data_IF_604690375343
#
_entry.id   IF_604690375343
#
_cell.length_a   1.000
_cell.length_b   1.000
_cell.length_c   1.000
_cell.angle_alpha   90.00
_cell.angle_beta   90.00
_cell.angle_gamma   90.00
#
_symmetry.space_group_name_H-M   'P 1'
#
loop_
_entity.id
_entity.type
_entity.pdbx_description
1 polymer ?
#
# COMPACT_ATOMS: atom_id res chain seq x y z
N UNK A 1 -0.52 18.90 8.25
CA UNK A 1 0.18 18.07 7.44
C UNK A 1 -0.60 16.44 7.21
N UNK A 2 -0.55 16.41 5.73
CA UNK A 2 -0.83 15.18 4.96
C UNK A 2 0.39 14.37 4.34
N UNK A 3 0.49 13.02 3.97
CA UNK A 3 1.65 12.56 3.64
C UNK A 3 1.16 11.11 2.81
N UNK A 4 1.66 10.77 2.01
CA UNK A 4 1.42 9.55 1.52
C UNK A 4 3.06 9.12 1.04
N UNK A 5 3.30 8.09 1.72
CA UNK A 5 4.46 7.55 1.99
C UNK A 5 4.63 6.04 1.68
N UNK A 6 5.53 5.74 0.50
CA UNK A 6 6.07 4.37 0.87
C UNK A 6 6.81 3.44 1.49
N UNK A 7 6.59 2.75 1.97
CA UNK A 7 7.89 2.10 3.08
C UNK A 7 8.49 1.23 2.35
N UNK A 8 9.90 1.35 2.26
CA UNK A 8 10.71 -0.12 2.42
C UNK A 8 11.57 -0.46 3.70
N UNK A 9 11.93 -1.49 3.37
CA UNK A 9 12.50 -2.84 4.39
C UNK A 9 14.15 -2.95 3.90
N UNK A 10 14.40 -3.75 3.11
CA UNK A 10 16.05 -3.99 2.48
C UNK A 10 15.88 -3.18 1.22
N UNK A 11 14.98 -2.77 0.82
CA UNK A 11 15.08 -1.88 -0.47
C UNK A 11 14.02 -0.48 -0.09
N UNK A 12 14.43 0.12 -1.31
CA UNK A 12 13.58 0.89 -1.73
C UNK A 12 11.67 0.45 -2.30
N UNK A 13 10.87 0.69 -1.39
CA UNK A 13 9.37 0.60 -2.20
C UNK A 13 9.17 -1.16 -2.02
N UNK A 14 9.86 -1.73 -1.07
CA UNK A 14 9.09 -2.95 -0.89
C UNK A 14 8.57 -3.43 0.02
N UNK A 15 8.04 -2.53 1.01
CA UNK A 15 7.07 -2.48 2.02
C UNK A 15 5.51 -1.72 1.50
N UNK A 16 5.08 -1.64 2.73
CA UNK A 16 3.55 -0.92 2.26
C UNK A 16 3.36 0.68 2.46
N UNK A 17 2.33 0.98 1.50
CA UNK A 17 1.76 2.29 1.82
C UNK A 17 1.01 2.82 3.23
N UNK A 18 1.28 4.40 3.18
CA UNK A 18 0.99 5.00 4.68
C UNK A 18 0.50 5.75 3.88
N UNK A 19 -1.20 6.25 4.20
CA UNK A 19 -1.58 7.38 4.21
C UNK A 19 -2.13 8.26 5.72
N UNK A 20 -0.96 8.96 5.66
CA UNK A 20 -1.17 10.26 6.89
C UNK A 20 -2.32 11.17 5.95
N UNK A 21 -3.67 11.44 7.14
CA UNK A 21 -4.59 12.65 6.15
C UNK A 21 -4.66 13.92 7.32
N UNK A 22 -5.30 14.97 7.06
CA UNK A 22 -5.73 16.02 7.73
C UNK A 22 -6.36 16.39 8.74
N UNK A 23 -6.21 16.36 9.77
CA UNK A 23 -6.92 16.55 10.51
C UNK A 23 -7.84 17.26 9.83
N UNK A 24 -9.27 17.37 10.46
CA UNK A 24 -10.31 18.10 9.91
C UNK A 24 -10.80 19.75 10.99
N UNK A 25 -9.88 19.44 11.80
CA UNK A 25 -10.45 20.43 13.05
C UNK A 25 -9.32 20.66 14.30
N UNK A 26 -8.46 19.78 14.19
CA UNK A 26 -7.31 20.27 14.40
C UNK A 26 -6.05 21.03 14.33
N UNK A 27 -5.68 21.98 14.43
CA UNK A 27 -4.81 23.46 13.78
C UNK A 27 -3.59 23.41 14.19
N UNK A 28 -3.22 22.22 14.72
CA UNK A 28 -1.35 22.12 15.46
C UNK A 28 -0.73 22.02 14.19
N UNK A 29 -0.11 22.73 13.61
CA UNK A 29 1.15 23.23 12.74
C UNK A 29 2.16 22.03 12.58
N UNK A 30 2.11 20.43 11.99
CA UNK A 30 3.18 20.08 11.72
C UNK A 30 3.61 20.26 10.29
N UNK A 31 4.83 19.94 10.12
CA UNK A 31 5.74 19.97 8.43
C UNK A 31 6.58 18.99 8.47
N UNK A 32 6.49 18.62 7.17
CA UNK A 32 7.71 17.23 6.58
C UNK A 32 8.00 18.66 5.84
N UNK A 33 9.60 18.94 6.39
CA UNK A 33 10.59 20.14 5.37
C UNK A 33 12.27 19.28 6.15
N UNK A 34 12.45 18.28 5.27
CA UNK A 34 13.95 17.94 4.93
C UNK A 34 14.89 18.74 5.08
N UNK A 35 15.81 18.99 5.55
CA UNK A 35 16.93 19.50 5.01
C UNK A 35 18.08 19.38 3.92
N UNK A 36 17.92 17.96 3.32
CA UNK A 36 18.24 17.99 2.05
C UNK A 36 16.77 17.14 0.69
N UNK A 37 17.18 17.90 -0.18
CA UNK A 37 16.06 17.62 -0.90
C UNK A 37 16.14 15.80 -1.25
N UNK A 38 14.35 15.66 -1.28
CA UNK A 38 14.52 13.86 -1.47
C UNK A 38 15.14 13.50 -3.05
N UNK A 39 15.59 12.73 -3.18
CA UNK A 39 16.39 11.45 -4.19
C UNK A 39 14.89 11.06 -4.94
N UNK A 40 15.56 11.11 -6.22
CA UNK A 40 14.46 10.46 -7.26
C UNK A 40 12.97 10.68 -7.49
N UNK A 41 12.55 12.08 -7.17
CA UNK A 41 11.42 12.77 -6.94
C UNK A 41 11.07 12.92 -8.33
N UNK A 42 9.42 12.67 -8.52
CA UNK A 42 8.76 12.94 -9.74
C UNK A 42 9.30 14.45 -10.54
N UNK A 43 9.25 14.60 -11.52
CA UNK A 43 9.35 15.94 -12.47
C UNK A 43 8.60 16.93 -11.85
N UNK A 44 8.71 18.22 -11.07
CA UNK A 44 7.90 19.33 -10.99
C UNK A 44 7.42 19.37 -9.42
N UNK A 45 7.44 17.97 -8.84
CA UNK A 45 7.06 18.01 -7.58
C UNK A 45 8.25 18.66 -6.20
N UNK A 46 7.68 19.41 -5.37
CA UNK A 46 8.30 19.83 -4.29
C UNK A 46 10.00 19.36 -3.67
N UNK A 47 10.89 19.89 -3.12
CA UNK A 47 12.17 19.21 -2.69
C UNK A 47 11.89 18.09 -1.47
N UNK A 48 10.99 18.10 -0.82
CA UNK A 48 10.26 17.70 0.57
C UNK A 48 9.22 15.79 0.00
N UNK A 49 9.25 15.66 -1.40
CA UNK A 49 8.83 14.87 -2.26
C UNK A 49 10.61 14.05 -2.54
N UNK A 50 10.39 12.60 -2.61
CA UNK A 50 11.10 11.35 -3.18
C UNK A 50 11.75 10.65 -2.24
N UNK A 51 12.62 10.01 -2.15
CA UNK A 51 13.18 8.88 -1.65
C UNK A 51 14.22 9.58 -0.34
N UNK A 52 14.04 8.96 0.70
CA UNK A 52 14.99 9.96 2.32
C UNK A 52 14.63 7.88 2.72
N UNK A 53 16.04 8.94 4.32
CA UNK A 53 16.24 7.37 5.55
C UNK A 53 15.32 8.25 6.51
N UNK A 54 14.69 7.68 7.16
CA UNK A 54 13.87 8.30 8.07
C UNK A 54 14.95 8.45 9.70
N UNK A 55 14.07 8.74 10.41
CA UNK A 55 15.31 9.09 11.56
C UNK A 55 15.41 7.57 12.34
N UNK A 56 15.24 6.53 12.14
CA UNK A 56 15.69 5.29 11.85
C UNK A 56 16.57 4.35 11.00
N UNK A 57 16.78 5.10 10.37
CA UNK A 57 17.20 4.74 9.04
C UNK A 57 16.63 3.68 8.01
N UNK A 58 15.44 3.76 8.66
CA UNK A 58 14.82 3.33 7.12
C UNK A 58 14.34 3.76 6.03
N UNK A 59 13.92 3.23 4.84
CA UNK A 59 13.77 3.36 3.50
C UNK A 59 12.24 4.24 3.42
N UNK A 60 12.10 5.60 3.30
CA UNK A 60 10.62 5.66 2.93
C UNK A 60 10.77 6.95 1.24
N UNK A 61 9.46 6.48 0.60
CA UNK A 61 9.61 7.36 -0.22
C UNK A 61 8.74 8.05 -0.22
N UNK A 62 8.55 9.46 0.02
CA UNK A 62 7.48 10.64 -0.17
C UNK A 62 7.18 11.16 -1.22
N UNK A 63 5.82 10.49 -1.60
CA UNK A 63 5.23 10.56 -2.77
C UNK A 63 4.46 12.05 -2.84
N UNK A 64 3.80 12.13 -1.30
CA UNK A 64 3.53 13.84 -1.37
C UNK A 64 3.07 14.26 0.22
N UNK A 65 3.10 15.12 0.32
CA UNK A 65 3.15 16.15 1.37
C UNK A 65 2.25 17.50 1.34
N UNK A 66 1.42 17.62 1.93
CA UNK A 66 0.43 19.06 2.52
C UNK A 66 1.26 19.58 3.21
N UNK A 67 2.15 20.05 3.82
CA UNK A 67 2.34 21.58 4.37
C UNK A 67 1.86 22.52 4.61
N UNK A 68 1.49 22.85 5.87
CA UNK A 68 1.50 24.17 6.09
C UNK A 68 1.82 25.33 5.37
N UNK A 69 1.16 26.18 4.96
CA UNK A 69 2.17 26.96 3.91
C UNK A 69 1.72 28.48 4.11
N UNK A 70 1.71 29.57 3.12
CA UNK A 70 1.83 31.17 3.65
C UNK A 70 0.32 31.51 4.09
N UNK A 71 0.09 32.35 4.40
CA UNK A 71 -1.28 32.62 4.97
C UNK A 71 -2.15 33.22 2.97
N UNK A 72 -3.15 32.11 3.05
CA UNK A 72 -4.24 32.56 2.30
C UNK A 72 -4.92 33.83 1.66
N UNK A 73 -5.24 34.43 3.20
CA UNK A 73 -5.94 35.54 3.22
C UNK A 73 -7.00 35.66 3.47
N UNK A 74 -7.50 34.13 3.67
CA UNK A 74 -9.12 33.47 4.06
C UNK A 74 -9.14 33.67 5.19
N UNK A 75 -10.42 34.06 5.90
CA UNK A 75 -10.45 33.98 7.49
C UNK A 75 -12.01 33.02 7.46
N UNK A 76 -11.67 32.10 9.05
CA UNK A 76 -10.77 31.83 9.99
C UNK A 76 -9.47 31.32 9.20
N UNK A 77 -8.14 32.63 9.46
CA UNK A 77 -6.73 31.75 9.14
C UNK A 77 -6.81 30.27 9.61
N UNK A 78 -6.74 30.19 10.83
CA UNK A 78 -6.56 28.53 11.22
C UNK A 78 -7.01 27.56 10.86
N UNK A 79 -8.25 27.81 9.97
CA UNK A 79 -9.13 27.01 9.30
C UNK A 79 -8.52 26.98 7.68
N UNK A 80 -7.60 27.80 7.11
CA UNK A 80 -7.34 28.24 5.64
C UNK A 80 -5.57 27.43 5.78
N UNK A 81 -5.12 28.10 6.21
CA UNK A 81 -3.35 28.18 6.69
C UNK A 81 -2.59 27.00 7.08
N UNK A 82 -3.37 26.07 7.92
CA UNK A 82 -2.68 25.07 8.28
C UNK A 82 -3.65 23.50 7.54
N UNK A 83 -3.47 24.09 6.64
CA UNK A 83 -4.33 23.32 5.49
C UNK A 83 -4.58 21.90 6.39
N UNK A 84 -5.72 22.19 7.03
CA UNK A 84 -7.11 21.23 7.24
C UNK A 84 -7.46 20.71 6.43
N UNK A 85 -8.17 18.82 6.37
CA UNK A 85 -8.73 18.81 5.19
C UNK A 85 -9.32 17.09 5.78
N UNK A 86 -9.75 16.39 5.07
CA UNK A 86 -9.97 14.95 4.87
C UNK A 86 -9.41 14.11 3.73
N UNK A 87 -9.67 13.04 3.95
CA UNK A 87 -8.73 11.98 2.96
C UNK A 87 -9.62 10.71 2.60
N UNK A 88 -9.92 10.68 1.65
CA UNK A 88 -11.40 9.38 1.10
C UNK A 88 -10.21 8.30 0.37
N UNK A 89 -10.50 7.48 0.51
CA UNK A 89 -9.50 6.19 0.11
C UNK A 89 -10.95 5.43 -0.45
N UNK A 90 -10.39 5.02 -2.17
CA UNK A 90 -11.28 4.08 -3.23
C UNK A 90 -10.23 2.54 -3.17
N UNK A 91 -11.30 2.00 -2.84
CA UNK A 91 -10.82 0.24 -2.81
C UNK A 91 -11.55 -0.10 -4.52
N UNK A 92 -10.91 -0.20 -5.78
CA UNK A 92 -11.25 -0.76 -6.52
C UNK A 92 -11.28 -2.58 -6.47
N UNK A 93 -11.96 -3.38 -6.58
CA UNK A 93 -11.99 -4.59 -6.39
C UNK A 93 -11.15 -5.56 -7.75
N UNK A 94 -12.02 -4.80 -8.46
CA UNK A 94 -11.93 -5.46 -9.93
C UNK A 94 -10.13 -5.14 -10.94
N UNK A 95 -10.03 -4.34 -10.15
CA UNK A 95 -8.58 -3.35 -11.08
C UNK A 95 -7.23 -3.51 -9.98
N UNK A 96 -7.69 -3.89 -8.44
CA UNK A 96 -6.56 -5.00 -7.57
C UNK A 96 -6.24 -3.24 -7.44
N UNK A 97 -6.46 -2.25 -6.87
CA UNK A 97 -6.06 -0.88 -7.35
C UNK A 97 -6.65 -0.28 -5.39
N UNK A 98 -5.68 0.99 -5.02
CA UNK A 98 -6.59 1.81 -3.89
C UNK A 98 -5.94 3.13 -4.37
N UNK A 99 -6.87 3.97 -4.64
CA UNK A 99 -7.01 5.28 -5.25
C UNK A 99 -7.02 6.11 -3.47
N UNK A 100 -5.75 7.03 -3.14
CA UNK A 100 -5.56 7.62 -2.15
C UNK A 100 -6.47 9.02 -2.48
N UNK A 101 -7.02 9.89 -1.88
CA UNK A 101 -7.25 11.46 -2.15
C UNK A 101 -7.16 12.28 -0.51
N UNK A 102 -6.64 13.39 -1.16
CA UNK A 102 -6.46 14.27 0.05
C UNK A 102 -6.89 15.65 -0.75
N UNK A 103 -8.09 16.18 0.16
CA UNK A 103 -9.15 17.54 0.07
C UNK A 103 -8.97 18.21 1.39
N UNK A 104 -8.67 19.81 0.75
CA UNK A 104 -8.79 20.76 1.65
C UNK A 104 -10.38 20.57 2.34
N UNK A 105 -10.24 21.14 3.65
CA UNK A 105 -11.56 21.35 4.43
C UNK A 105 -13.12 21.58 4.00
N UNK A 106 -12.90 22.46 3.21
CA UNK A 106 -14.25 23.14 2.65
C UNK A 106 -14.18 22.78 0.65
N UNK A 107 -13.33 21.56 0.11
CA UNK A 107 -13.61 21.49 -0.96
C UNK A 107 -14.52 20.18 -0.96
N UNK A 108 -15.43 20.15 -2.08
CA UNK A 108 -16.30 19.01 -2.38
C UNK A 108 -15.82 18.36 -3.80
N UNK A 109 -15.87 16.84 -3.61
CA UNK A 109 -15.35 16.46 -4.07
C UNK A 109 -16.26 16.16 -5.72
N UNK A 110 -17.33 16.24 -5.28
CA UNK A 110 -18.46 16.62 -6.30
C UNK A 110 -18.76 18.04 -7.22
N UNK A 111 -18.48 18.75 -6.26
CA UNK A 111 -18.18 20.42 -7.25
C UNK A 111 -16.50 21.11 -7.35
N UNK A 112 -16.48 20.66 -8.77
CA UNK A 112 -15.10 21.16 -9.31
C UNK A 112 -14.57 22.99 -8.48
N UNK A 113 -15.77 23.54 -8.40
CA UNK A 113 -15.83 24.87 -8.09
C UNK A 113 -15.26 25.51 -6.49
N UNK A 114 -15.37 24.10 -5.95
CA UNK A 114 -15.02 24.28 -4.48
C UNK A 114 -13.46 24.13 -4.41
N UNK A 115 -12.79 23.62 -5.21
CA UNK A 115 -11.19 23.78 -4.82
C UNK A 115 -10.85 21.61 -5.45
N UNK A 116 -9.79 21.92 -5.87
CA UNK A 116 -9.25 20.55 -6.02
C UNK A 116 -8.34 20.08 -4.90
N UNK A 117 -8.19 18.93 -5.07
CA UNK A 117 -7.20 17.89 -3.80
C UNK A 117 -5.98 18.72 -3.82
N UNK A 118 -5.37 18.56 -2.34
CA UNK A 118 -3.71 19.09 -2.53
C UNK A 118 -2.92 18.32 -3.37
N UNK A 119 -1.73 19.12 -3.77
CA UNK A 119 -0.92 18.58 -4.78
C UNK A 119 -0.09 17.63 -4.55
N UNK A 120 0.26 16.65 -5.57
CA UNK A 120 0.23 15.47 -5.60
C UNK A 120 -0.71 14.51 -5.17
N UNK A 121 -2.20 14.45 -5.53
CA UNK A 121 -3.17 13.84 -5.31
C UNK A 121 -3.86 14.15 -6.28
N UNK A 122 -4.89 13.06 -6.77
CA UNK A 122 -4.97 11.63 -6.26
C UNK A 122 -3.48 10.95 -6.25
N UNK A 123 -3.42 9.93 -5.70
CA UNK A 123 -2.60 8.80 -6.14
C UNK A 123 -3.31 7.19 -6.23
N UNK A 124 -3.09 6.61 -6.98
CA UNK A 124 -2.97 4.73 -7.50
C UNK A 124 -1.95 4.22 -7.01
N UNK A 125 -2.53 3.10 -6.90
CA UNK A 125 -1.57 2.02 -6.65
C UNK A 125 -1.77 1.18 -6.62
N UNK A 126 -1.45 -0.38 -6.51
CA UNK A 126 -1.52 -1.31 -6.84
C UNK A 126 -1.87 -2.41 -5.16
N UNK A 127 -2.43 -3.15 -4.49
CA UNK A 127 -2.74 -3.60 -3.61
C UNK A 127 -2.23 -4.04 -3.58
N UNK A 128 -1.16 -4.96 -4.14
CA UNK A 128 0.25 -5.96 -4.49
C UNK A 128 1.39 -5.58 -4.18
N UNK A 129 1.66 -3.95 -3.79
CA UNK A 129 2.90 -3.37 -3.31
C UNK A 129 3.08 -3.52 -2.21
N UNK A 130 1.40 -4.26 -1.29
CA UNK A 130 1.97 -3.95 0.23
C UNK A 130 3.02 -5.00 0.54
N UNK A 131 3.32 -6.17 -0.60
CA UNK A 131 4.14 -7.11 -0.44
C UNK A 131 5.20 -7.65 -0.83
N UNK A 132 5.29 -5.98 -1.25
CA UNK A 132 6.65 -5.56 -2.54
C UNK A 132 7.69 -6.19 -2.08
N UNK A 133 8.55 -6.92 -1.37
CA UNK A 133 9.66 -7.16 -0.42
C UNK A 133 10.33 -8.12 -1.69
N UNK A 134 11.14 -8.59 -1.85
CA UNK A 134 12.14 -9.20 -2.42
C UNK A 134 11.72 -10.39 -2.52
N UNK A 135 11.70 -11.60 -2.92
CA UNK A 135 11.43 -13.08 -2.87
C UNK A 135 12.60 -13.82 -2.12
N UNK A 136 12.72 -14.56 -1.31
CA UNK A 136 13.77 -15.42 -1.13
C UNK A 136 13.85 -16.63 -1.80
N UNK A 137 12.35 -17.06 -2.05
CA UNK A 137 12.25 -18.42 -2.45
C UNK A 137 10.49 -18.09 -2.86
N UNK A 138 9.96 -19.25 -3.94
CA UNK A 138 8.73 -19.71 -4.19
C UNK A 138 7.92 -20.97 -3.61
N UNK A 139 6.64 -21.07 -3.42
CA UNK A 139 5.75 -22.00 -3.52
C UNK A 139 5.92 -22.33 -4.56
N UNK A 140 5.06 -23.96 -4.82
CA UNK A 140 4.69 -24.35 -6.17
C UNK A 140 3.26 -23.51 -6.44
N UNK A 141 3.15 -23.26 -7.86
CA UNK A 141 2.06 -23.04 -8.48
C UNK A 141 0.46 -23.01 -8.10
N UNK A 142 -0.21 -22.67 -7.69
CA UNK A 142 -1.67 -23.56 -7.55
C UNK A 142 -2.18 -23.01 -8.71
N UNK A 143 -3.07 -24.05 -9.19
CA UNK A 143 -4.05 -24.13 -10.52
C UNK A 143 -5.25 -24.36 -10.03
N UNK A 144 -6.40 -23.42 -9.29
CA UNK A 144 -7.89 -23.54 -9.27
C UNK A 144 -8.60 -23.52 -10.22
N UNK A 145 -9.46 -24.57 -9.84
CA UNK A 145 -10.63 -24.83 -10.73
C UNK A 145 -11.87 -24.66 -9.48
N UNK A 146 -13.11 -24.45 -10.35
CA UNK A 146 -14.47 -24.30 -9.72
C UNK A 146 -15.02 -22.63 -8.99
N UNK A 147 -13.63 -21.99 -8.67
CA UNK A 147 -13.19 -20.46 -7.88
C UNK A 147 -12.69 -19.52 -8.54
N UNK A 148 -13.34 -18.25 -8.74
CA UNK A 148 -12.54 -17.47 -9.81
C UNK A 148 -12.24 -16.52 -8.62
N UNK A 149 -11.15 -15.78 -8.72
CA UNK A 149 -10.49 -15.09 -7.70
C UNK A 149 -10.75 -15.42 -6.37
N UNK A 150 -10.32 -16.39 -5.69
CA UNK A 150 -9.95 -16.84 -4.86
C UNK A 150 -9.00 -15.86 -3.52
N UNK A 151 -9.46 -16.08 -2.50
CA UNK A 151 -8.22 -15.77 -1.25
C UNK A 151 -7.26 -16.52 -1.50
N UNK A 152 -6.08 -16.37 -1.29
CA UNK A 152 -5.08 -17.25 -1.03
C UNK A 152 -4.20 -16.63 0.25
N UNK A 153 -4.18 -17.27 1.41
CA UNK A 153 -3.21 -16.87 2.63
C UNK A 153 -2.38 -18.00 2.70
N UNK A 154 -1.17 -17.31 2.67
CA UNK A 154 0.37 -17.98 2.77
C UNK A 154 0.60 -18.13 4.52
N UNK A 155 1.06 -19.15 4.81
CA UNK A 155 1.33 -19.28 6.50
C UNK A 155 2.45 -19.75 6.46
N UNK A 156 3.43 -19.30 7.35
CA UNK A 156 4.96 -20.17 7.61
C UNK A 156 4.66 -20.78 8.96
N UNK A 157 4.95 -22.59 8.53
CA UNK A 157 4.56 -23.23 9.76
C UNK A 157 5.72 -23.43 10.92
N UNK A 158 7.11 -22.77 10.52
CA UNK A 158 7.89 -22.72 11.83
C UNK A 158 6.97 -21.49 12.68
N UNK A 159 6.82 -20.43 12.32
CA UNK A 159 6.15 -19.34 12.88
C UNK A 159 4.40 -19.84 13.56
N UNK A 160 4.26 -20.59 12.72
CA UNK A 160 2.56 -20.12 12.80
C UNK A 160 2.08 -18.97 12.48
N UNK A 161 2.90 -17.92 11.56
CA UNK A 161 2.61 -16.33 10.85
C UNK A 161 2.00 -16.41 9.74
N UNK A 162 0.60 -15.42 9.51
CA UNK A 162 0.44 -15.22 8.14
C UNK A 162 1.86 -14.55 7.82
N UNK A 163 1.70 -15.12 6.68
CA UNK A 163 3.12 -13.80 5.54
C UNK A 163 2.34 -13.37 4.86
N UNK A 164 1.48 -13.50 4.30
CA UNK A 164 0.34 -12.81 3.55
C UNK A 164 -0.84 -13.17 3.32
N UNK A 165 -1.81 -12.02 2.96
CA UNK A 165 -3.01 -12.93 2.47
C UNK A 165 -3.69 -12.09 1.59
N UNK A 166 -4.03 -12.87 0.00
CA UNK A 166 -4.27 -11.74 -1.21
C UNK A 166 -5.29 -12.32 -1.51
N UNK A 167 -6.15 -11.58 -2.21
CA UNK A 167 -7.42 -11.97 -3.42
C UNK A 167 -6.57 -12.01 -4.67
N UNK A 168 -6.18 -13.20 -5.20
CA UNK A 168 -5.60 -13.38 -6.68
C UNK A 168 -6.75 -13.16 -7.64
N UNK A 169 -5.72 -12.59 -8.47
CA UNK A 169 -6.78 -12.05 -10.04
C UNK A 169 -6.75 -13.59 -11.27
N UNK A 170 -7.87 -14.48 -11.46
CA UNK A 170 -7.90 -15.66 -12.01
C UNK A 170 -7.97 -16.67 -11.12
N UNK A 171 -7.55 -17.65 -11.88
CA UNK A 171 -7.47 -19.28 -11.56
C UNK A 171 -5.97 -19.68 -10.86
N UNK A 172 -4.79 -18.93 -11.38
CA UNK A 172 -3.56 -19.60 -10.79
C UNK A 172 -3.16 -18.66 -10.05
N UNK A 173 -2.03 -18.57 -9.41
CA UNK A 173 -1.08 -18.01 -8.67
C UNK A 173 0.28 -18.77 -8.09
N UNK A 174 1.44 -17.88 -8.23
CA UNK A 174 2.28 -18.55 -7.76
C UNK A 174 3.02 -18.13 -7.09
N UNK A 175 2.82 -18.47 -5.36
CA UNK A 175 2.93 -17.64 -4.07
C UNK A 175 4.89 -17.34 -3.82
N UNK A 176 5.27 -16.29 -3.39
CA UNK A 176 6.14 -15.73 -3.39
C UNK A 176 6.88 -16.06 -2.10
N UNK A 177 7.64 -16.17 -1.14
CA UNK A 177 8.25 -16.45 0.19
C UNK A 177 9.08 -14.98 0.42
N UNK A 178 9.74 -14.88 1.52
CA UNK A 178 10.67 -13.83 2.17
C UNK A 178 12.01 -14.66 2.95
N UNK A 179 11.49 -16.05 3.02
CA UNK A 179 12.50 -16.87 3.29
C UNK A 179 12.26 -18.68 3.27
N UNK A 180 13.20 -19.28 3.52
CA UNK A 180 13.27 -20.59 2.76
C UNK A 180 12.67 -21.46 3.89
N UNK A 181 11.70 -22.51 3.76
CA UNK A 181 11.04 -23.17 4.40
C UNK A 181 9.54 -23.82 4.31
N UNK A 182 9.13 -24.43 5.43
CA UNK A 182 7.59 -25.25 4.65
C UNK A 182 6.12 -24.24 5.40
N UNK A 183 5.34 -24.26 4.46
CA UNK A 183 4.56 -23.27 4.40
C UNK A 183 3.05 -24.19 4.39
N UNK A 184 1.81 -23.28 4.75
CA UNK A 184 0.63 -23.37 4.66
C UNK A 184 0.16 -22.50 3.75
N UNK A 185 -0.49 -22.97 2.65
CA UNK A 185 -1.56 -22.65 1.77
C UNK A 185 -2.51 -22.52 2.01
N UNK A 186 -3.48 -21.69 2.31
CA UNK A 186 -4.98 -21.79 2.27
C UNK A 186 -5.91 -20.99 1.42
N UNK A 187 -6.48 -21.49 0.50
CA UNK A 187 -7.22 -21.22 -0.79
C UNK A 187 -8.78 -21.08 -0.11
N UNK A 188 -9.35 -20.24 -0.66
CA UNK A 188 -11.35 -20.25 -0.97
C UNK A 188 -11.04 -18.79 -0.46
N UNK A 189 -12.79 -18.89 0.07
CA UNK A 189 -13.56 -17.77 0.85
C UNK A 189 -13.38 -17.82 2.68
N UNK A 190 -12.41 -17.25 2.93
CA UNK A 190 -12.08 -17.47 4.59
C UNK A 190 -13.66 -17.07 5.32
N UNK A 191 -13.93 -17.92 6.36
CA UNK A 191 -15.15 -18.43 6.98
C UNK A 191 -16.22 -18.94 6.32
N UNK A 192 -15.76 -19.31 5.14
CA UNK A 192 -17.04 -20.38 4.21
C UNK A 192 -16.45 -22.34 4.39
N UNK A 193 -17.33 -22.97 4.15
CA UNK A 193 -17.06 -23.97 3.73
C UNK A 193 -16.52 -24.29 2.43
N UNK A 194 -15.85 -23.01 1.70
CA UNK A 194 -15.37 -23.41 0.56
C UNK A 194 -14.17 -23.06 0.50
N UNK A 195 -13.10 -23.33 1.55
CA UNK A 195 -11.58 -23.49 1.57
C UNK A 195 -11.09 -24.89 1.70
N UNK A 196 -9.87 -24.93 0.69
CA UNK A 196 -8.80 -25.97 1.02
C UNK A 196 -7.39 -25.64 1.40
N UNK A 197 -6.67 -26.32 2.26
CA UNK A 197 -5.66 -26.17 2.92
C UNK A 197 -4.82 -27.45 2.20
N UNK A 198 -3.35 -26.80 1.82
CA UNK A 198 -2.15 -27.70 1.72
C UNK A 198 -1.21 -27.04 2.57
N UNK A 199 -1.07 -28.12 3.66
CA UNK A 199 -0.10 -28.02 4.70
C UNK A 199 1.66 -28.94 3.81
N UNK A 200 2.36 -28.95 4.33
CA UNK A 200 3.58 -29.41 4.15
C UNK A 200 4.20 -28.78 2.79
N UNK A 201 4.17 -27.95 2.42
CA UNK A 201 4.49 -26.92 0.80
C UNK A 201 5.79 -26.40 1.29
N UNK A 202 6.95 -27.42 0.45
CA UNK A 202 8.24 -26.84 1.00
C UNK A 202 8.38 -25.09 0.06
N UNK A 203 9.38 -24.44 0.40
CA UNK A 203 9.45 -23.68 -0.27
C UNK A 203 10.87 -24.31 -1.74
N UNK A 204 10.70 -23.42 -2.80
CA UNK A 204 11.58 -23.85 -3.84
C UNK A 204 12.47 -22.57 -4.72
N UNK A 205 13.62 -22.55 -4.99
CA UNK A 205 13.81 -22.01 -6.26
C UNK A 205 13.14 -21.42 -7.27
N UNK A 206 13.52 -20.06 -7.65
CA UNK A 206 12.60 -19.14 -8.80
C UNK A 206 12.44 -19.73 -10.01
N UNK A 207 13.90 -21.05 -10.17
CA UNK A 207 13.35 -21.60 -11.36
C UNK A 207 12.94 -23.13 -11.38
N UNK A 208 12.70 -23.34 -10.40
CA UNK A 208 12.10 -24.66 -10.19
C UNK A 208 10.47 -24.60 -10.62
N UNK A 209 9.70 -25.22 -11.71
CA UNK A 209 8.60 -24.87 -11.41
C UNK A 209 7.77 -26.51 -11.06
N UNK A 210 7.13 -26.32 -10.87
CA UNK A 210 5.90 -27.44 -9.75
C UNK A 210 4.61 -26.99 -9.47
N UNK A 211 3.73 -27.32 -9.69
CA UNK A 211 2.22 -27.20 -9.82
C UNK A 211 1.26 -27.80 -8.63
N UNK A 212 0.55 -27.40 -8.27
CA UNK A 212 -1.00 -28.17 -7.35
C UNK A 212 -2.30 -28.04 -7.85
N UNK A 213 -2.63 -28.41 -8.18
CA UNK A 213 -4.19 -28.42 -8.80
C UNK A 213 -5.19 -28.40 -7.97
N UNK A 214 -6.13 -27.74 -7.72
CA UNK A 214 -7.24 -27.46 -6.43
C UNK A 214 -8.44 -27.21 -7.22
N UNK A 215 -9.38 -28.12 -6.84
CA UNK A 215 -10.48 -28.00 -6.74
C UNK A 215 -11.57 -28.27 -5.86
N UNK A 216 -12.60 -27.15 -6.25
CA UNK A 216 -13.61 -26.52 -5.53
C UNK A 216 -15.12 -27.40 -6.01
#
# INVERSE_FOLDING_TARGET
LATIIHYGIDDWDDAGWSLCVPSVANFYPRSWLPLEPGKDREQGMPDYTGKFLDGLGNHITVWAAANPRKPTGKEPAALHDRMPGYGIVRLNKKDRTITFECWPRYADPDDPKTGGQYLGWPKTVSMEDNYGCKAAAYLPTVNISGMMDPVVQVIDEASNEIVYTLRIKGTSFRPKVFKEGMYTIEIGEHGTDKMKILENISSMEKTQKKTIDVVF
#
